data_IF_807874124469
#
_entry.id   IF_807874124469
#
_cell.length_a   1.000
_cell.length_b   1.000
_cell.length_c   1.000
_cell.angle_alpha   90.00
_cell.angle_beta   90.00
_cell.angle_gamma   90.00
#
_symmetry.space_group_name_H-M   'P 1'
#
loop_
_entity.id
_entity.type
_entity.pdbx_description
1 polymer ?
#
# COMPACT_ATOMS: atom_id res chain seq x y z
N UNK A 1 18.74 10.00 6.14
CA UNK A 1 20.02 11.14 6.92
C UNK A 1 19.66 11.68 7.99
N UNK A 2 20.23 11.06 9.11
CA UNK A 2 20.10 11.39 10.41
C UNK A 2 21.16 13.13 10.17
N UNK A 3 20.49 14.24 11.27
CA UNK A 3 20.71 15.44 10.96
C UNK A 3 22.34 15.79 11.11
N UNK A 4 22.94 16.14 9.92
CA UNK A 4 24.58 17.07 10.35
C UNK A 4 24.28 18.24 11.14
N UNK A 5 24.69 18.17 12.44
CA UNK A 5 24.76 19.47 13.64
C UNK A 5 23.32 19.66 14.33
N UNK A 6 23.89 19.16 15.72
CA UNK A 6 23.54 20.15 16.92
C UNK A 6 21.86 20.21 16.87
N UNK A 7 21.14 20.14 15.91
CA UNK A 7 19.48 20.23 16.01
C UNK A 7 19.29 19.27 17.03
N UNK A 8 18.08 19.44 17.58
CA UNK A 8 16.89 18.33 18.10
C UNK A 8 16.69 17.63 17.30
N UNK A 9 16.98 16.16 17.82
CA UNK A 9 15.94 15.06 16.31
C UNK A 9 14.15 15.46 16.39
N UNK A 10 14.18 15.11 15.46
CA UNK A 10 12.52 14.93 15.17
C UNK A 10 11.81 13.95 15.80
N UNK A 11 12.63 13.02 15.97
CA UNK A 11 12.38 11.46 16.41
C UNK A 11 12.15 11.31 17.67
N UNK A 12 11.05 11.15 18.02
CA UNK A 12 10.46 10.64 19.49
C UNK A 12 10.23 9.31 19.99
N UNK A 13 10.22 8.75 20.35
CA UNK A 13 10.22 7.38 21.32
C UNK A 13 10.05 6.80 22.58
N UNK A 14 9.17 6.65 23.21
CA UNK A 14 9.54 6.32 24.79
C UNK A 14 10.04 5.35 24.84
N UNK A 15 10.20 4.00 24.31
CA UNK A 15 10.48 2.51 24.36
C UNK A 15 11.05 2.10 23.33
N UNK A 16 11.81 2.62 22.00
CA UNK A 16 12.55 2.54 21.24
C UNK A 16 13.67 3.27 21.56
N UNK A 17 15.04 2.92 21.25
CA UNK A 17 16.33 3.70 21.36
C UNK A 17 17.33 3.06 20.53
N UNK A 18 18.11 3.73 19.65
CA UNK A 18 19.16 3.11 18.47
C UNK A 18 20.23 2.94 19.81
N UNK A 19 21.44 2.81 19.02
CA UNK A 19 23.23 2.83 19.97
C UNK A 19 23.43 3.75 20.07
N UNK A 20 22.87 5.05 19.59
CA UNK A 20 23.37 6.30 20.36
C UNK A 20 22.09 7.21 21.05
N UNK A 21 21.42 7.03 21.67
CA UNK A 21 20.41 7.29 22.27
C UNK A 21 20.20 9.11 22.47
N UNK A 22 21.17 9.63 22.05
CA UNK A 22 21.37 11.33 21.93
C UNK A 22 20.83 11.18 20.34
N UNK A 23 20.26 10.75 19.82
CA UNK A 23 19.43 10.89 18.80
C UNK A 23 18.30 10.73 18.65
N UNK A 24 17.73 10.56 19.88
CA UNK A 24 16.54 10.00 19.93
C UNK A 24 15.92 10.82 20.90
N UNK A 25 14.78 11.40 21.49
CA UNK A 25 13.84 11.95 22.48
C UNK A 25 12.90 10.90 22.95
N UNK A 26 13.06 10.72 24.54
CA UNK A 26 11.77 10.02 25.18
C UNK A 26 10.39 10.68 24.74
N UNK A 27 10.28 11.88 24.96
CA UNK A 27 9.53 12.99 24.58
C UNK A 27 9.80 14.07 24.55
N UNK A 28 8.78 15.40 23.56
CA UNK A 28 8.99 16.22 23.70
C UNK A 28 8.20 17.39 23.88
N UNK A 29 8.39 18.67 23.97
CA UNK A 29 7.62 19.81 24.21
C UNK A 29 6.90 20.76 23.26
N UNK A 30 6.34 20.36 23.00
CA UNK A 30 5.61 21.65 21.48
C UNK A 30 5.01 23.38 22.20
N UNK A 31 5.58 24.56 22.11
CA UNK A 31 4.73 25.46 22.24
C UNK A 31 3.89 25.85 21.10
N UNK A 32 2.33 26.08 21.13
CA UNK A 32 2.08 26.67 20.03
C UNK A 32 0.71 27.73 20.71
N UNK A 33 0.97 29.07 20.28
CA UNK A 33 -0.03 30.17 21.03
C UNK A 33 -0.22 30.46 22.73
N UNK A 34 0.90 30.12 23.11
CA UNK A 34 0.95 30.08 24.59
C UNK A 34 0.69 28.84 25.27
N UNK A 35 0.30 27.91 24.77
CA UNK A 35 -0.03 26.23 24.87
C UNK A 35 1.37 25.47 24.56
N UNK A 36 1.84 24.10 25.61
CA UNK A 36 2.20 23.71 26.15
C UNK A 36 1.59 22.60 25.92
N UNK A 37 2.09 21.84 24.95
CA UNK A 37 1.67 20.50 24.16
C UNK A 37 2.94 19.41 24.67
N UNK A 38 2.91 18.45 25.52
CA UNK A 38 3.70 17.35 26.18
C UNK A 38 3.33 16.07 24.95
N UNK A 39 4.48 15.36 24.28
CA UNK A 39 3.85 14.26 22.90
C UNK A 39 5.10 13.29 23.60
N UNK A 40 4.32 12.11 23.34
CA UNK A 40 5.46 10.90 23.11
C UNK A 40 4.77 10.22 22.10
N UNK A 41 5.61 8.96 21.77
CA UNK A 41 5.10 7.95 21.05
C UNK A 41 5.81 6.80 21.74
N UNK A 42 5.21 5.94 20.99
CA UNK A 42 5.57 4.35 21.80
C UNK A 42 5.00 2.89 20.75
N UNK A 43 6.14 2.14 20.03
CA UNK A 43 6.05 1.52 19.80
C UNK A 43 5.30 -0.19 20.60
N UNK A 44 4.14 -0.25 20.68
CA UNK A 44 3.23 -1.41 20.98
C UNK A 44 3.75 -3.05 20.57
N UNK A 45 3.59 -4.00 21.51
CA UNK A 45 3.64 -5.11 20.91
C UNK A 45 2.88 -5.64 20.03
N UNK A 46 1.89 -5.29 20.09
CA UNK A 46 1.38 -5.78 18.49
C UNK A 46 1.94 -5.62 17.27
N UNK A 47 2.78 -4.15 16.92
CA UNK A 47 3.50 -4.19 15.66
C UNK A 47 5.11 -4.15 16.23
N UNK A 48 5.42 -4.99 17.30
CA UNK A 48 6.89 -5.18 17.29
C UNK A 48 7.18 -6.22 16.33
N UNK A 49 8.49 -5.99 15.30
CA UNK A 49 8.82 -6.84 14.44
C UNK A 49 9.65 -7.99 15.41
N UNK A 50 9.45 -9.03 14.19
CA UNK A 50 9.56 -10.26 14.71
C UNK A 50 11.63 -10.62 15.24
N UNK A 51 11.74 -9.58 14.55
CA UNK A 51 13.24 -9.43 14.32
C UNK A 51 13.84 -7.90 14.08
N UNK A 52 14.54 -7.74 15.00
CA UNK A 52 15.70 -6.62 15.41
C UNK A 52 16.94 -6.14 15.28
N UNK A 53 17.73 -5.65 14.61
CA UNK A 53 19.02 -5.19 14.60
C UNK A 53 19.45 -5.59 15.89
N UNK A 54 20.90 -5.86 16.47
CA UNK A 54 20.89 -5.38 18.00
C UNK A 54 21.54 -4.03 18.11
N UNK A 55 21.51 -3.22 17.19
CA UNK A 55 21.57 -1.21 17.36
C UNK A 55 20.17 -0.98 17.88
N UNK A 56 18.98 -2.18 17.87
CA UNK A 56 17.67 -1.25 18.27
C UNK A 56 17.31 -1.95 19.32
N UNK A 57 17.09 -1.52 20.20
CA UNK A 57 16.39 -1.88 21.95
C UNK A 57 15.05 -1.36 21.71
N UNK A 58 14.24 -2.48 22.15
CA UNK A 58 13.08 -2.43 22.50
C UNK A 58 12.52 -2.03 23.86
N UNK A 59 12.40 -1.47 24.90
CA UNK A 59 11.47 -1.69 26.57
C UNK A 59 10.60 -1.95 26.01
N UNK A 60 9.96 -1.91 27.58
CA UNK A 60 8.29 -2.73 27.98
C UNK A 60 7.85 -1.41 27.87
N UNK A 61 6.38 -0.80 26.53
CA UNK A 61 6.06 0.11 26.63
C UNK A 61 4.91 0.89 27.65
N UNK A 62 4.68 -0.15 28.82
CA UNK A 62 4.17 0.49 29.82
C UNK A 62 4.71 1.65 30.70
N UNK A 63 6.10 -0.05 31.12
CA UNK A 63 7.38 1.46 31.93
C UNK A 63 7.74 2.33 31.23
N UNK A 64 8.06 2.33 29.90
CA UNK A 64 8.47 3.24 29.21
C UNK A 64 7.58 4.75 29.30
N UNK A 65 6.81 4.26 28.84
CA UNK A 65 5.59 5.35 28.98
C UNK A 65 5.51 6.28 30.23
N UNK A 66 5.36 5.54 31.28
CA UNK A 66 5.32 5.93 33.03
C UNK A 66 6.19 6.96 32.87
N UNK A 67 7.88 6.29 32.68
CA UNK A 67 8.52 7.32 32.79
C UNK A 67 8.43 8.56 32.00
N UNK A 68 7.96 8.51 30.85
CA UNK A 68 7.66 9.49 29.77
C UNK A 68 7.03 10.67 30.27
N UNK A 69 5.81 9.94 30.96
CA UNK A 69 4.60 10.80 31.22
C UNK A 69 5.06 11.48 32.39
N UNK A 70 5.95 10.87 33.63
CA UNK A 70 6.51 11.87 34.40
C UNK A 70 7.34 12.76 34.74
N UNK A 71 8.15 12.68 33.62
CA UNK A 71 8.84 13.73 33.02
C UNK A 71 8.37 14.47 32.37
N UNK A 72 7.17 14.16 31.48
CA UNK A 72 6.43 15.44 30.59
C UNK A 72 5.43 16.25 31.94
N UNK A 73 5.09 15.39 33.33
CA UNK A 73 4.28 16.02 33.68
C UNK A 73 4.92 17.55 34.28
N UNK A 74 6.18 17.26 34.90
CA UNK A 74 7.26 18.17 35.75
C UNK A 74 7.34 19.54 34.54
N UNK A 75 6.76 19.57 33.07
CA UNK A 75 7.16 20.30 31.84
C UNK A 75 5.49 21.46 32.70
N UNK A 76 4.58 20.87 32.95
CA UNK A 76 3.44 21.40 32.88
C UNK A 76 2.53 21.60 31.89
N UNK A 77 2.66 20.73 31.13
CA UNK A 77 1.70 20.77 29.58
C UNK A 77 0.74 21.46 29.68
N UNK A 78 0.02 21.83 29.08
CA UNK A 78 -1.77 22.08 29.14
C UNK A 78 -2.28 21.13 28.23
N UNK A 79 -1.83 20.00 27.44
CA UNK A 79 -2.06 18.78 26.83
C UNK A 79 -1.25 17.85 26.72
N UNK A 80 -1.82 16.31 26.96
CA UNK A 80 -1.13 15.43 26.56
C UNK A 80 -0.84 14.56 25.51
N UNK A 81 -0.34 14.08 24.64
CA UNK A 81 -0.72 13.51 23.47
C UNK A 81 0.62 12.34 23.27
N UNK A 82 0.09 11.15 23.31
CA UNK A 82 0.47 9.69 22.54
C UNK A 82 0.22 9.50 21.42
N UNK A 83 1.20 9.37 20.91
CA UNK A 83 1.60 8.81 19.44
C UNK A 83 1.36 6.77 19.43
N UNK A 84 0.56 6.48 19.37
CA UNK A 84 0.63 5.09 19.57
C UNK A 84 0.95 4.23 17.90
N UNK A 85 2.32 3.64 18.05
CA UNK A 85 2.37 2.49 16.48
C UNK A 85 1.85 1.20 17.35
N UNK A 86 0.68 0.61 17.02
CA UNK A 86 0.09 -0.42 18.04
C UNK A 86 -1.31 -0.62 17.32
N UNK A 87 -2.36 -1.95 17.34
CA UNK A 87 -3.11 -1.70 17.09
C UNK A 87 -4.39 -1.11 18.06
N UNK A 88 -5.78 -0.49 17.29
CA UNK A 88 -6.60 -0.29 18.14
C UNK A 88 -6.67 -0.61 19.81
N UNK A 89 -6.99 -1.43 19.95
CA UNK A 89 -6.92 -2.54 21.30
C UNK A 89 -6.09 -1.98 22.40
N UNK A 90 -4.85 -2.29 21.72
CA UNK A 90 -3.61 -2.18 22.48
C UNK A 90 -3.53 -0.65 22.92
N UNK A 91 -3.50 0.16 21.52
CA UNK A 91 -3.75 1.58 22.15
C UNK A 91 -4.19 2.21 23.31
N UNK A 92 -5.70 1.88 23.02
CA UNK A 92 -6.25 1.64 24.21
C UNK A 92 -6.09 1.55 25.45
N UNK A 93 -5.58 0.01 25.70
CA UNK A 93 -5.44 -0.07 26.88
C UNK A 93 -3.91 0.74 27.56
N UNK A 94 -2.62 0.75 26.59
CA UNK A 94 -1.66 1.80 27.01
C UNK A 94 -2.08 3.01 27.45
N UNK A 95 -3.10 3.75 26.95
CA UNK A 95 -3.69 4.63 27.30
C UNK A 95 -4.05 5.11 28.34
N UNK A 96 -5.09 3.25 29.00
CA UNK A 96 -5.81 2.98 30.45
C UNK A 96 -4.77 2.91 31.70
N UNK A 97 -3.46 2.04 31.00
CA UNK A 97 -2.58 1.45 32.02
C UNK A 97 -1.40 3.10 32.38
N UNK A 98 -1.37 4.17 31.72
CA UNK A 98 -0.53 5.31 31.37
C UNK A 98 -1.74 6.48 31.87
N UNK A 99 -2.42 6.65 33.03
CA UNK A 99 -3.57 8.16 33.21
C UNK A 99 -2.59 9.35 32.78
N UNK A 100 -3.59 10.04 31.97
CA UNK A 100 -3.21 11.20 31.76
C UNK A 100 -3.07 11.64 30.62
N UNK A 101 -3.21 11.17 29.40
CA UNK A 101 -3.08 11.35 27.47
C UNK A 101 -4.43 12.35 27.59
N UNK A 102 -4.50 13.00 27.02
CA UNK A 102 -5.69 13.92 27.04
C UNK A 102 -5.71 13.35 25.19
N UNK A 103 -5.19 12.76 24.10
CA UNK A 103 -5.31 12.39 22.50
C UNK A 103 -4.16 11.56 23.00
N UNK A 104 -4.45 10.38 22.10
CA UNK A 104 -4.02 9.25 21.17
C UNK A 104 -4.01 9.34 19.98
N UNK A 105 -3.24 9.19 19.05
CA UNK A 105 -3.22 9.09 17.83
C UNK A 105 -2.71 7.84 17.41
N UNK A 106 -3.65 6.97 16.83
CA UNK A 106 -2.63 5.48 16.64
C UNK A 106 -2.82 5.57 15.42
N UNK A 107 -1.29 4.70 14.48
CA UNK A 107 -1.10 4.49 13.81
C UNK A 107 -0.91 3.19 12.80
N UNK A 108 -1.45 2.28 14.05
CA UNK A 108 -1.25 0.74 13.74
C UNK A 108 -2.99 -0.19 13.56
N UNK A 109 -4.06 0.76 13.14
CA UNK A 109 -5.37 0.74 13.09
C UNK A 109 -5.33 0.38 11.56
N UNK A 110 -6.22 -0.51 10.72
CA UNK A 110 -6.65 -1.22 9.58
C UNK A 110 -8.15 0.01 8.97
N UNK A 111 -7.86 0.04 7.43
CA UNK A 111 -8.98 0.77 6.90
C UNK A 111 -9.17 1.76 7.23
N UNK A 112 -10.08 2.78 7.19
CA UNK A 112 -10.57 4.24 7.51
C UNK A 112 -9.96 4.80 8.47
N UNK A 113 -9.76 5.95 8.42
CA UNK A 113 -9.83 7.01 10.05
C UNK A 113 -11.50 7.04 10.19
N UNK A 114 -11.84 7.33 11.82
CA UNK A 114 -12.89 7.07 12.25
C UNK A 114 -13.54 9.07 11.87
N UNK A 115 -14.75 8.83 11.58
CA UNK A 115 -15.75 10.45 11.78
C UNK A 115 -14.76 11.31 13.15
N UNK A 116 -15.45 10.71 14.05
CA UNK A 116 -15.26 11.70 15.23
C UNK A 116 -14.24 10.77 16.53
N UNK A 117 -13.62 11.37 17.50
CA UNK A 117 -12.72 10.53 18.37
C UNK A 117 -13.32 9.54 19.24
N UNK A 118 -12.87 8.42 19.75
CA UNK A 118 -13.46 7.65 20.46
C UNK A 118 -13.14 7.72 21.75
N UNK A 119 -14.00 7.84 22.59
CA UNK A 119 -13.60 8.35 24.17
C UNK A 119 -12.58 6.76 24.60
N UNK A 120 -11.86 6.88 25.03
CA UNK A 120 -11.43 5.91 25.84
C UNK A 120 -11.73 5.48 27.42
N UNK A 121 -12.70 4.61 27.00
CA UNK A 121 -13.45 3.88 28.84
C UNK A 121 -11.83 4.20 29.28
N UNK A 122 -12.52 4.36 30.74
CA UNK A 122 -11.67 4.47 31.94
C UNK A 122 -10.96 5.68 32.11
N UNK A 123 -10.51 6.55 30.79
CA UNK A 123 -9.64 7.74 30.95
C UNK A 123 -10.90 8.90 30.46
N UNK A 124 -9.95 10.22 30.74
CA UNK A 124 -10.25 11.14 29.92
C UNK A 124 -9.71 11.40 28.26
N UNK A 125 -9.20 11.00 28.38
CA UNK A 125 -8.62 11.08 26.85
C UNK A 125 -9.50 10.87 25.73
N UNK A 126 -9.14 10.92 24.30
CA UNK A 126 -10.15 10.20 22.99
C UNK A 126 -8.77 9.74 22.26
N UNK A 127 -9.27 8.79 21.27
CA UNK A 127 -8.51 7.86 20.56
C UNK A 127 -9.18 8.70 18.95
N UNK A 128 -7.75 8.68 18.39
CA UNK A 128 -7.96 9.18 16.99
C UNK A 128 -7.32 8.40 16.10
N UNK A 129 -8.21 8.07 14.78
CA UNK A 129 -6.95 6.58 14.08
C UNK A 129 -6.32 7.26 12.62
N UNK A 130 -5.29 7.02 12.12
CA UNK A 130 -4.94 8.06 10.85
C UNK A 130 -4.97 7.19 9.27
N UNK A 131 -5.35 6.28 9.80
CA UNK A 131 -5.46 5.66 8.46
C UNK A 131 -4.28 4.70 7.78
N UNK A 132 -3.92 4.98 6.48
CA UNK A 132 -2.87 4.24 5.89
C UNK A 132 -2.45 5.16 4.85
N UNK A 133 -1.68 4.87 4.22
CA UNK A 133 -0.96 5.27 2.68
C UNK A 133 -1.28 7.28 2.60
N UNK A 134 -1.38 7.88 3.74
CA UNK A 134 -1.37 9.11 3.69
C UNK A 134 -2.78 9.69 2.78
N UNK A 135 -3.60 8.88 2.59
CA UNK A 135 -5.03 9.40 1.85
C UNK A 135 -5.83 10.06 2.72
N UNK A 136 -5.72 10.57 4.29
CA UNK A 136 -6.13 10.90 4.64
C UNK A 136 -5.41 12.45 5.81
N UNK A 137 -5.78 13.42 6.00
CA UNK A 137 -5.25 14.29 7.34
C UNK A 137 -6.28 14.59 8.27
N UNK A 138 -5.52 14.14 9.35
CA UNK A 138 -6.25 14.21 10.40
C UNK A 138 -6.21 15.42 11.12
N UNK A 139 -7.38 16.72 10.88
CA UNK A 139 -7.02 17.92 12.00
C UNK A 139 -7.04 17.92 13.60
N UNK A 140 -6.65 18.14 14.21
CA UNK A 140 -6.80 18.31 15.72
C UNK A 140 -6.95 19.83 16.17
N UNK A 141 -8.37 20.57 17.07
CA UNK A 141 -8.39 21.32 17.63
C UNK A 141 -8.29 21.37 18.99
N UNK A 142 -7.23 21.92 19.77
CA UNK A 142 -7.50 22.17 21.09
C UNK A 142 -7.87 22.97 21.82
N UNK A 143 -9.05 22.98 22.25
CA UNK A 143 -9.71 24.49 22.94
C UNK A 143 -9.98 24.43 24.34
N UNK A 144 -10.54 25.59 24.86
CA UNK A 144 -10.33 25.53 26.47
C UNK A 144 -11.97 25.29 26.85
N UNK A 145 -12.55 24.66 25.71
CA UNK A 145 -14.17 23.83 26.32
C UNK A 145 -14.00 22.51 27.32
N UNK A 146 -14.32 22.75 28.17
CA UNK A 146 -14.10 21.51 29.26
C UNK A 146 -15.24 20.56 29.12
N UNK A 147 -16.06 20.47 27.84
CA UNK A 147 -16.93 19.21 27.96
C UNK A 147 -16.26 19.17 26.71
N UNK A 148 -15.81 19.40 25.71
CA UNK A 148 -15.44 19.34 24.15
C UNK A 148 -14.23 20.10 24.24
N UNK A 149 -12.90 19.46 24.84
CA UNK A 149 -11.36 19.80 24.48
C UNK A 149 -10.53 19.93 23.32
N UNK A 150 -10.76 18.62 22.97
CA UNK A 150 -10.50 18.28 21.54
C UNK A 150 -11.24 18.07 20.36
N UNK A 151 -11.36 18.89 19.26
CA UNK A 151 -12.42 18.03 18.01
C UNK A 151 -11.27 18.01 17.00
N UNK A 152 -12.05 17.14 16.35
CA UNK A 152 -11.50 16.25 15.03
C UNK A 152 -11.97 16.57 14.10
N UNK A 153 -11.27 16.81 12.46
CA UNK A 153 -12.17 16.92 11.37
C UNK A 153 -11.35 15.82 10.01
N UNK A 154 -11.54 14.69 10.53
CA UNK A 154 -10.93 13.92 8.96
C UNK A 154 -11.27 14.46 7.36
N UNK A 155 -9.57 14.35 6.44
CA UNK A 155 -9.67 15.10 5.57
C UNK A 155 -9.22 14.23 4.68
N UNK A 156 -10.51 14.02 3.79
CA UNK A 156 -9.29 13.14 2.45
C UNK A 156 -9.13 13.94 1.38
N UNK A 157 -7.73 13.38 1.46
CA UNK A 157 -6.67 13.67 0.71
C UNK A 157 -7.10 13.58 -0.97
N UNK A 158 -7.65 14.09 -1.80
CA UNK A 158 -7.95 13.70 -2.84
C UNK A 158 -7.85 14.78 -3.77
N UNK A 159 -7.97 14.34 -5.38
CA UNK A 159 -7.31 15.48 -6.31
C UNK A 159 -8.25 17.14 -6.45
N UNK A 160 -8.73 17.45 -5.22
CA UNK A 160 -9.50 18.53 -4.88
C UNK A 160 -8.06 19.34 -4.54
N UNK A 161 -6.98 18.98 -3.88
CA UNK A 161 -5.46 19.46 -3.36
C UNK A 161 -4.78 19.45 -4.27
N UNK A 162 -4.29 19.98 -4.30
CA UNK A 162 -2.91 20.57 -5.26
C UNK A 162 -1.87 20.07 -5.01
N UNK A 163 -1.29 19.09 -5.94
CA UNK A 163 0.32 18.50 -5.49
C UNK A 163 1.39 19.25 -4.80
N UNK A 164 1.99 18.95 -3.67
CA UNK A 164 3.37 19.54 -3.46
C UNK A 164 4.51 19.51 -4.32
N UNK A 165 5.10 20.94 -5.35
CA UNK A 165 6.09 20.45 -6.10
C UNK A 165 7.45 19.68 -5.37
N UNK A 166 7.32 20.38 -3.88
CA UNK A 166 8.12 19.09 -3.01
C UNK A 166 8.28 17.39 -3.34
N UNK A 167 6.95 16.99 -3.38
CA UNK A 167 6.64 16.25 -3.07
C UNK A 167 6.80 15.30 -4.29
N UNK A 168 6.15 16.26 -5.39
CA UNK A 168 6.22 15.60 -6.98
C UNK A 168 8.17 15.41 -7.47
N UNK A 169 9.07 16.19 -7.07
CA UNK A 169 10.40 16.58 -7.18
C UNK A 169 11.03 15.11 -6.29
N UNK A 170 10.62 14.77 -5.09
CA UNK A 170 10.73 13.77 -4.62
C UNK A 170 10.62 12.27 -5.29
N UNK A 171 9.59 12.42 -5.80
CA UNK A 171 9.04 11.24 -6.42
C UNK A 171 9.59 10.58 -8.01
N UNK A 172 10.13 11.88 -8.46
CA UNK A 172 10.53 11.99 -9.85
C UNK A 172 11.84 11.06 -9.42
N UNK A 173 12.29 12.02 -8.36
CA UNK A 173 13.83 11.60 -8.37
C UNK A 173 13.85 10.11 -7.60
N UNK A 174 12.93 9.26 -6.61
CA UNK A 174 12.29 8.19 -6.89
C UNK A 174 12.27 7.21 -8.00
N UNK A 175 11.88 7.82 -8.79
CA UNK A 175 11.48 6.70 -9.97
C UNK A 175 12.87 6.99 -11.12
N UNK A 176 13.35 7.75 -11.55
CA UNK A 176 15.13 8.13 -11.19
C UNK A 176 15.84 6.89 -10.99
N UNK A 177 15.54 6.77 -9.43
CA UNK A 177 16.80 5.65 -8.83
C UNK A 177 16.37 4.25 -9.15
N UNK A 178 14.63 4.18 -9.25
CA UNK A 178 14.31 3.02 -9.45
C UNK A 178 14.55 2.40 -10.67
N UNK A 179 14.66 3.51 -11.90
CA UNK A 179 15.41 3.23 -12.89
C UNK A 179 16.76 2.72 -13.34
N UNK A 180 17.41 3.42 -12.56
CA UNK A 180 18.72 3.40 -12.37
C UNK A 180 19.32 2.19 -11.82
N UNK A 181 18.86 1.37 -11.09
CA UNK A 181 18.89 0.42 -10.24
C UNK A 181 18.41 -0.43 -11.37
N UNK A 182 17.25 -0.74 -11.25
CA UNK A 182 16.74 -1.69 -12.27
C UNK A 182 16.63 -2.68 -11.48
N UNK A 183 15.47 -4.02 -12.00
CA UNK A 183 15.05 -4.87 -11.14
C UNK A 183 16.01 -5.69 -10.66
N UNK A 184 17.11 -5.90 -10.91
CA UNK A 184 18.13 -6.89 -10.74
C UNK A 184 18.63 -6.41 -8.92
N UNK A 185 19.05 -5.62 -8.83
CA UNK A 185 19.39 -4.26 -7.81
C UNK A 185 18.24 -4.39 -6.35
N UNK A 186 16.82 -4.39 -7.33
CA UNK A 186 16.15 -4.19 -6.14
C UNK A 186 15.70 -6.00 -5.83
N UNK A 187 16.41 -6.67 -6.08
CA UNK A 187 15.69 -8.05 -5.70
C UNK A 187 14.50 -8.68 -6.21
N UNK A 188 14.59 -8.00 -7.60
CA UNK A 188 13.15 -8.01 -7.88
C UNK A 188 13.41 -9.54 -9.33
N UNK A 189 13.45 -10.93 -8.85
CA UNK A 189 14.43 -11.50 -9.90
C UNK A 189 13.32 -12.82 -10.44
N UNK A 190 13.01 -12.86 -11.61
CA UNK A 190 11.89 -13.74 -12.15
C UNK A 190 11.63 -14.98 -11.79
N UNK A 191 10.80 -15.82 -11.05
CA UNK A 191 10.56 -16.80 -10.67
C UNK A 191 9.76 -17.86 -11.72
N UNK A 192 9.93 -19.30 -11.86
CA UNK A 192 8.82 -20.34 -12.20
C UNK A 192 7.40 -20.21 -12.14
N UNK A 193 6.46 -19.78 -13.12
CA UNK A 193 5.16 -20.09 -12.60
C UNK A 193 4.44 -21.35 -12.05
N UNK A 194 4.27 -21.55 -10.78
CA UNK A 194 3.55 -22.47 -9.94
C UNK A 194 3.06 -23.86 -11.17
N UNK A 195 2.29 -23.46 -12.31
CA UNK A 195 2.16 -24.47 -13.09
C UNK A 195 2.71 -24.97 -14.12
N UNK A 196 4.53 -25.01 -13.93
CA UNK A 196 5.37 -24.73 -14.93
C UNK A 196 5.21 -24.42 -16.50
N UNK A 197 3.76 -23.65 -17.35
CA UNK A 197 3.33 -23.14 -18.00
C UNK A 197 4.36 -21.39 -18.39
N UNK A 198 4.07 -20.95 -19.37
CA UNK A 198 5.08 -19.96 -19.32
C UNK A 198 3.87 -18.86 -20.19
N UNK A 199 4.24 -17.56 -20.08
CA UNK A 199 3.02 -16.32 -20.78
C UNK A 199 4.01 -16.24 -22.48
N UNK A 200 2.75 -16.54 -23.04
CA UNK A 200 3.20 -16.09 -24.20
C UNK A 200 2.58 -14.77 -24.74
N UNK A 201 2.06 -14.03 -24.22
CA UNK A 201 1.43 -12.48 -24.80
C UNK A 201 0.09 -12.54 -25.40
N UNK A 202 -0.47 -11.50 -25.31
CA UNK A 202 -1.45 -10.75 -25.94
C UNK A 202 -1.72 -11.40 -27.46
N UNK A 203 -1.25 -11.44 -27.96
CA UNK A 203 -1.21 -11.09 -29.36
C UNK A 203 -1.08 -12.44 -29.89
N UNK A 204 -0.41 -13.29 -29.52
CA UNK A 204 -0.86 -15.33 -29.67
C UNK A 204 -2.26 -15.33 -29.55
N UNK A 205 -2.81 -14.85 -28.61
CA UNK A 205 -4.36 -14.84 -28.26
C UNK A 205 -5.68 -14.68 -29.44
N UNK A 206 -4.67 -13.26 -29.87
CA UNK A 206 -5.60 -12.95 -31.24
C UNK A 206 -5.66 -13.05 -31.94
N UNK A 207 -4.76 -14.21 -32.35
CA UNK A 207 -4.86 -15.11 -33.37
C UNK A 207 -5.98 -16.32 -33.72
N UNK A 208 -6.50 -16.42 -32.74
CA UNK A 208 -7.72 -17.42 -32.20
C UNK A 208 -9.27 -16.92 -32.02
N UNK A 209 -8.52 -15.97 -31.01
CA UNK A 209 -10.10 -15.53 -30.28
C UNK A 209 -10.08 -14.03 -30.42
N UNK A 210 -10.24 -13.90 -31.83
CA UNK A 210 -10.72 -12.22 -32.72
C UNK A 210 -11.44 -11.52 -31.85
N UNK A 211 -12.67 -12.49 -31.28
CA UNK A 211 -13.76 -11.23 -30.82
C UNK A 211 -13.69 -10.93 -29.32
N UNK A 212 -12.90 -11.90 -28.70
CA UNK A 212 -12.50 -11.29 -27.45
C UNK A 212 -11.20 -11.04 -27.15
N UNK A 213 -10.18 -10.65 -28.41
CA UNK A 213 -8.86 -9.57 -28.11
C UNK A 213 -9.55 -8.09 -28.81
N UNK A 214 -10.81 -7.89 -29.24
CA UNK A 214 -11.43 -6.37 -29.85
C UNK A 214 -12.10 -6.38 -28.44
N UNK A 215 -12.45 -7.05 -27.94
CA UNK A 215 -13.27 -6.17 -26.05
C UNK A 215 -12.17 -5.82 -25.71
N UNK A 216 -11.02 -6.83 -25.23
CA UNK A 216 -9.92 -6.16 -24.77
C UNK A 216 -9.22 -5.06 -25.06
N UNK A 217 -8.76 -4.77 -26.10
CA UNK A 217 -8.35 -4.00 -27.22
C UNK A 217 -9.26 -2.83 -26.50
N UNK A 218 -10.41 -2.33 -26.26
CA UNK A 218 -11.01 -1.45 -25.97
C UNK A 218 -11.50 -1.03 -24.64
N UNK A 219 -10.22 -1.80 -24.06
CA UNK A 219 -10.50 -1.33 -22.33
C UNK A 219 -9.36 -0.80 -21.98
N UNK A 220 -9.17 -0.07 -20.81
CA UNK A 220 -8.06 0.38 -20.48
C UNK A 220 -6.99 -0.55 -19.95
N UNK A 221 -7.17 -2.26 -19.81
CA UNK A 221 -6.04 -3.27 -19.53
C UNK A 221 -5.02 -3.02 -20.96
N UNK A 222 -5.89 -2.63 -22.23
CA UNK A 222 -4.97 -2.58 -23.39
C UNK A 222 -3.66 -1.55 -23.00
N UNK A 223 -3.66 -0.55 -22.55
CA UNK A 223 -3.21 0.88 -22.21
C UNK A 223 -2.65 0.82 -21.16
N UNK A 224 -2.31 -0.51 -20.44
CA UNK A 224 -1.85 -0.25 -18.61
C UNK A 224 -0.88 0.26 -18.93
N UNK A 225 0.59 -0.59 -20.07
CA UNK A 225 1.56 -0.02 -19.19
C UNK A 225 2.18 1.47 -20.46
N UNK A 226 1.20 1.51 -21.05
CA UNK A 226 1.07 3.26 -21.88
C UNK A 226 1.01 3.51 -20.35
N UNK A 227 -0.31 3.68 -19.59
CA UNK A 227 -0.40 4.68 -18.33
C UNK A 227 0.18 4.70 -17.80
N UNK A 228 1.47 3.87 -17.70
CA UNK A 228 2.59 4.36 -16.84
C UNK A 228 3.60 4.89 -17.60
N UNK A 229 4.01 4.97 -18.52
CA UNK A 229 5.05 5.46 -19.37
C UNK A 229 4.67 6.90 -19.67
N UNK A 230 3.41 7.29 -19.64
CA UNK A 230 2.48 7.91 -20.34
C UNK A 230 1.37 9.01 -19.32
N UNK A 231 1.77 9.05 -17.97
CA UNK A 231 0.73 9.08 -17.07
C UNK A 231 -0.39 10.10 -17.29
N UNK A 232 -0.05 10.60 -18.50
CA UNK A 232 -1.16 12.17 -18.93
C UNK A 232 -1.59 13.07 -18.10
N UNK A 233 -2.56 13.94 -17.67
CA UNK A 233 -3.00 14.43 -16.89
C UNK A 233 -2.86 14.58 -15.23
N UNK A 234 -2.46 13.43 -14.75
CA UNK A 234 -1.57 13.31 -12.88
C UNK A 234 -0.26 13.65 -13.18
N UNK A 235 0.15 13.11 -13.97
CA UNK A 235 1.75 13.72 -14.01
C UNK A 235 3.01 13.47 -14.86
N UNK A 236 3.44 13.83 -15.55
CA UNK A 236 4.73 13.84 -16.82
C UNK A 236 5.63 12.95 -16.06
N UNK A 237 5.40 12.36 -14.57
CA UNK A 237 6.96 11.22 -13.96
C UNK A 237 6.11 9.71 -14.81
N UNK A 238 7.02 9.23 -15.55
CA UNK A 238 7.03 7.81 -15.59
C UNK A 238 6.88 6.73 -14.49
N UNK A 239 6.85 5.58 -14.50
CA UNK A 239 6.53 4.99 -13.76
C UNK A 239 6.64 3.32 -13.56
N UNK A 240 6.58 2.88 -15.04
CA UNK A 240 7.26 1.49 -15.48
C UNK A 240 8.32 1.27 -15.16
N UNK A 241 9.12 1.65 -14.00
CA UNK A 241 10.56 0.76 -13.58
C UNK A 241 9.80 0.77 -12.09
N UNK A 242 9.06 0.80 -11.57
CA UNK A 242 8.55 0.54 -10.16
C UNK A 242 7.69 -0.72 -10.02
N UNK A 243 8.21 -1.71 -9.39
CA UNK A 243 7.52 -3.07 -9.77
C UNK A 243 6.33 -3.40 -8.80
N UNK A 244 5.98 -2.32 -8.01
CA UNK A 244 4.60 -2.36 -7.62
C UNK A 244 3.55 -1.89 -8.74
N UNK A 245 3.90 -0.93 -9.35
CA UNK A 245 3.62 -0.51 -10.54
C UNK A 245 2.77 -1.53 -11.91
N UNK A 246 4.48 -2.13 -12.09
CA UNK A 246 4.37 -3.11 -12.90
C UNK A 246 3.28 -4.78 -12.96
N UNK A 247 3.18 -4.76 -11.28
CA UNK A 247 2.73 -6.20 -11.11
C UNK A 247 1.48 -6.11 -11.56
N UNK A 248 0.68 -5.23 -11.45
CA UNK A 248 -0.90 -4.78 -12.27
C UNK A 248 -0.82 -4.30 -13.56
N UNK A 249 0.19 -3.53 -13.92
CA UNK A 249 -0.01 -2.86 -15.48
C UNK A 249 0.73 -3.74 -16.64
N UNK A 250 1.08 -5.07 -16.08
CA UNK A 250 2.05 -5.32 -17.21
C UNK A 250 1.57 -7.33 -17.31
N UNK A 251 1.72 -8.15 -18.42
CA UNK A 251 1.44 -9.42 -18.22
C UNK A 251 2.70 -9.86 -17.73
N UNK A 252 2.30 -11.22 -16.99
CA UNK A 252 3.28 -12.10 -16.46
C UNK A 252 4.37 -11.85 -14.87
N UNK A 253 3.28 -11.17 -14.39
CA UNK A 253 3.95 -10.71 -12.95
C UNK A 253 2.83 -11.24 -11.71
N UNK A 254 3.30 -11.42 -10.67
CA UNK A 254 2.80 -11.55 -9.33
C UNK A 254 2.17 -10.19 -8.94
N UNK A 255 0.45 -10.18 -9.35
CA UNK A 255 0.54 -8.23 -8.33
C UNK A 255 0.60 -8.74 -7.09
N UNK A 256 0.65 -9.60 -6.49
CA UNK A 256 0.43 -9.52 -4.64
C UNK A 256 1.68 -9.80 -4.11
N UNK A 257 2.79 -10.10 -5.07
CA UNK A 257 4.41 -9.96 -4.79
C UNK A 257 5.19 -9.59 -4.97
N UNK A 258 4.97 -8.72 -5.93
CA UNK A 258 5.28 -8.01 -6.97
C UNK A 258 6.62 -8.10 -7.65
N UNK A 259 6.24 -9.47 -7.89
CA UNK A 259 8.11 -10.41 -9.03
C UNK A 259 7.81 -10.70 -10.15
N UNK A 260 8.67 -10.66 -11.34
CA UNK A 260 8.12 -11.41 -12.73
C UNK A 260 8.07 -13.14 -12.69
N UNK A 261 7.17 -13.83 -13.27
CA UNK A 261 7.65 -14.76 -13.71
C UNK A 261 8.72 -15.09 -14.75
N UNK A 262 9.37 -16.09 -14.98
CA UNK A 262 10.41 -16.32 -16.14
C UNK A 262 10.12 -15.63 -17.77
N UNK A 263 8.69 -15.87 -17.90
CA UNK A 263 8.21 -15.44 -19.59
C UNK A 263 7.40 -14.26 -19.11
N UNK A 264 7.16 -13.73 -18.26
CA UNK A 264 6.76 -12.31 -17.95
C UNK A 264 7.53 -10.99 -18.66
N UNK A 265 7.18 -9.83 -18.44
CA UNK A 265 7.22 -8.60 -18.36
C UNK A 265 8.62 -8.53 -18.08
N UNK A 266 9.96 -7.65 -18.88
CA UNK A 266 10.74 -7.42 -17.92
C UNK A 266 11.27 -6.23 -18.37
N UNK A 267 11.21 -5.63 -19.38
CA UNK A 267 11.20 -4.38 -19.62
C UNK A 267 10.36 -4.13 -20.94
N UNK A 268 10.27 -2.58 -21.57
CA UNK A 268 9.62 -2.43 -23.00
C UNK A 268 10.62 -2.96 -24.17
N UNK A 269 12.23 -3.42 -23.74
CA UNK A 269 12.99 -3.63 -25.12
C UNK A 269 13.27 -5.06 -24.87
N UNK A 270 13.48 -5.95 -23.99
CA UNK A 270 13.35 -7.10 -24.21
C UNK A 270 11.70 -7.72 -23.83
N UNK A 271 11.30 -7.39 -23.14
CA UNK A 271 9.77 -8.59 -23.64
C UNK A 271 8.65 -7.78 -23.84
N UNK A 272 8.58 -6.74 -25.49
CA UNK A 272 7.50 -6.12 -25.42
C UNK A 272 6.24 -6.73 -25.69
N UNK A 273 6.39 -7.97 -26.31
CA UNK A 273 4.93 -8.42 -26.18
C UNK A 273 3.89 -8.88 -24.37
N UNK A 274 4.82 -9.11 -23.49
CA UNK A 274 4.22 -8.85 -22.67
C UNK A 274 3.87 -7.36 -21.66
N UNK A 275 3.70 -6.43 -22.44
CA UNK A 275 3.64 -5.30 -22.06
C UNK A 275 1.83 -5.25 -21.75
N UNK A 276 1.23 -3.98 -21.47
CA UNK A 276 -0.31 -3.89 -20.72
C UNK A 276 -0.80 -4.92 -19.97
N UNK A 277 -2.24 -5.16 -19.25
CA UNK A 277 -2.55 -6.27 -18.50
C UNK A 277 -3.72 -6.76 -19.67
N UNK A 278 -2.67 -8.22 -19.93
CA UNK A 278 -3.22 -8.89 -21.17
C UNK A 278 -4.01 -10.07 -20.97
N UNK A 279 -4.26 -10.69 -21.50
CA UNK A 279 -5.36 -12.12 -21.56
C UNK A 279 -5.31 -12.65 -20.67
N UNK A 280 -3.43 -13.42 -20.38
CA UNK A 280 -3.08 -13.96 -19.68
C UNK A 280 -2.76 -13.90 -18.36
N UNK A 281 -3.19 -12.67 -17.58
CA UNK A 281 -2.96 -12.13 -16.35
C UNK A 281 -4.35 -12.92 -15.70
N UNK A 282 -5.63 -12.50 -16.64
CA UNK A 282 -7.20 -13.20 -15.92
C UNK A 282 -7.09 -14.64 -16.18
N UNK A 283 -6.79 -15.28 -17.36
CA UNK A 283 -6.34 -16.40 -17.41
C UNK A 283 -5.52 -17.66 -17.75
N UNK A 284 -4.37 -17.14 -17.43
CA UNK A 284 -2.95 -17.62 -16.62
C UNK A 284 -1.99 -18.02 -17.99
N UNK A 285 -0.88 -18.15 -17.83
CA UNK A 285 -0.27 -19.04 -18.64
C UNK A 285 -0.32 -19.81 -19.72
N UNK A 286 -0.71 -19.48 -20.93
CA UNK A 286 -1.29 -20.38 -22.36
C UNK A 286 -0.38 -20.90 -23.15
N UNK A 287 0.96 -21.17 -22.82
CA UNK A 287 1.81 -21.55 -23.77
C UNK A 287 1.66 -23.28 -23.75
N UNK A 288 1.00 -23.75 -22.94
CA UNK A 288 0.75 -25.26 -23.39
C UNK A 288 -0.86 -25.76 -24.26
N UNK A 289 -1.67 -24.51 -23.63
CA UNK A 289 -2.92 -24.33 -24.87
C UNK A 289 -2.51 -23.79 -26.00
N UNK A 290 -1.76 -23.45 -26.22
CA UNK A 290 -1.67 -22.63 -27.85
C UNK A 290 -0.68 -23.18 -28.62
N UNK A 291 0.08 -24.44 -27.85
CA UNK A 291 1.20 -25.11 -28.43
C UNK A 291 0.10 -26.32 -28.67
N UNK A 292 -0.61 -26.55 -27.79
CA UNK A 292 -1.28 -28.11 -28.48
C UNK A 292 -2.61 -27.52 -29.63
N UNK A 293 -2.65 -26.39 -29.98
CA UNK A 293 -4.09 -25.62 -30.35
C UNK A 293 -3.48 -25.67 -32.25
N UNK A 294 -2.26 -25.09 -32.15
CA UNK A 294 -1.36 -24.65 -32.93
C UNK A 294 -0.37 -26.20 -33.49
N UNK A 295 -1.22 -27.50 -32.88
CA UNK A 295 0.02 -28.55 -33.14
C UNK A 295 0.94 -28.99 -32.93
N UNK A 296 1.89 -27.96 -32.38
CA UNK A 296 3.73 -27.63 -31.80
C UNK A 296 3.78 -28.82 -31.12
N UNK A 297 2.70 -29.68 -30.18
CA UNK A 297 2.83 -30.35 -29.01
C UNK A 297 1.64 -32.01 -29.63
N UNK A 298 2.00 -32.86 -29.23
CA UNK A 298 0.98 -33.76 -29.44
C UNK A 298 -0.06 -33.79 -28.52
N UNK A 299 -1.73 -33.48 -28.67
CA UNK A 299 -2.36 -33.42 -27.91
C UNK A 299 -3.97 -34.60 -28.25
N UNK A 300 -4.16 -35.47 -27.67
CA UNK A 300 -5.68 -35.77 -27.77
C UNK A 300 -6.71 -35.09 -27.15
N UNK A 301 -8.01 -35.24 -27.78
CA UNK A 301 -8.65 -34.57 -27.47
C UNK A 301 -9.12 -34.19 -26.34
N UNK A 302 -8.85 -35.32 -25.45
CA UNK A 302 -9.01 -34.84 -23.66
C UNK A 302 -8.10 -34.21 -23.24
N UNK A 303 -6.87 -33.85 -23.75
CA UNK A 303 -6.29 -33.29 -23.43
C UNK A 303 -5.39 -31.66 -23.67
N UNK A 304 -6.39 -31.96 -25.12
CA UNK A 304 -7.19 -30.03 -25.70
C UNK A 304 -8.04 -29.41 -24.82
N UNK A 305 -9.06 -30.52 -24.29
CA UNK A 305 -10.30 -30.54 -23.54
C UNK A 305 -9.92 -29.55 -22.14
N UNK A 306 -8.75 -30.51 -21.74
CA UNK A 306 -8.25 -29.85 -20.38
C UNK A 306 -7.13 -28.63 -20.49
N UNK A 307 -6.79 -28.36 -21.52
CA UNK A 307 -5.80 -27.38 -21.80
C UNK A 307 -6.86 -25.77 -21.73
N UNK A 308 -8.23 -26.13 -22.64
CA UNK A 308 -9.03 -25.05 -22.26
C UNK A 308 -9.89 -24.90 -21.48
N UNK A 309 -9.83 -26.01 -20.52
CA UNK A 309 -11.01 -25.85 -19.50
C UNK A 309 -9.49 -24.85 -18.54
N UNK A 310 -8.25 -25.40 -18.24
CA UNK A 310 -7.79 -24.68 -17.72
C UNK A 310 -7.36 -22.86 -18.03
N UNK A 311 -7.46 -22.64 -19.52
CA UNK A 311 -7.32 -20.84 -19.50
C UNK A 311 -8.96 -20.60 -19.24
N UNK A 312 -9.96 -21.31 -18.37
CA UNK A 312 -11.29 -20.71 -18.64
C UNK A 312 -11.00 -19.61 -17.09
N UNK A 313 -11.60 -18.43 -17.17
CA UNK A 313 -12.13 -17.62 -15.70
C UNK A 313 -13.52 -18.00 -15.31
N UNK A 314 -14.32 -18.81 -14.99
CA UNK A 314 -15.64 -18.92 -14.71
C UNK A 314 -15.69 -17.42 -14.17
N UNK A 315 -17.66 -17.11 -14.22
CA UNK A 315 -17.68 -16.25 -13.27
C UNK A 315 -17.67 -15.90 -11.78
N UNK A 316 -18.25 -16.88 -11.03
CA UNK A 316 -17.43 -17.55 -9.63
C UNK A 316 -16.26 -17.19 -9.02
N UNK A 317 -15.25 -16.82 -9.94
CA UNK A 317 -13.89 -16.41 -9.87
C UNK A 317 -13.52 -15.47 -10.38
N UNK A 318 -14.43 -15.06 -10.89
CA UNK A 318 -13.77 -13.59 -11.28
C UNK A 318 -13.50 -12.03 -10.42
N UNK A 319 -14.56 -12.53 -9.70
CA UNK A 319 -14.31 -10.99 -8.81
C UNK A 319 -12.98 -11.18 -7.78
N UNK A 320 -12.80 -12.72 -7.27
CA UNK A 320 -11.47 -12.76 -7.12
C UNK A 320 -10.17 -12.26 -7.32
N UNK A 321 -10.18 -12.68 -8.63
CA UNK A 321 -9.11 -12.73 -9.76
C UNK A 321 -9.06 -10.77 -10.10
N UNK A 322 -10.40 -9.93 -10.02
CA UNK A 322 -10.00 -8.55 -10.57
C UNK A 322 -9.19 -8.32 -9.42
N UNK A 323 -9.73 -8.56 -7.86
CA UNK A 323 -9.17 -8.26 -6.74
C UNK A 323 -7.63 -8.10 -6.36
N UNK A 324 -7.06 -9.20 -6.86
CA UNK A 324 -5.76 -9.27 -7.44
C UNK A 324 -4.77 -8.15 -7.48
N UNK A 325 -5.72 -6.90 -8.52
CA UNK A 325 -4.93 -5.57 -8.93
C UNK A 325 -6.07 -4.85 -8.61
N UNK A 326 -7.18 -4.80 -8.31
CA UNK A 326 -8.49 -3.80 -7.85
C UNK A 326 -8.56 -4.13 -6.26
N UNK A 327 -7.34 -3.60 -5.63
CA UNK A 327 -7.35 -3.33 -4.23
C UNK A 327 -7.93 -1.93 -3.62
N UNK A 328 -8.17 -1.91 -2.54
CA UNK A 328 -8.97 -0.88 -2.36
C UNK A 328 -7.38 0.55 -2.29
N UNK A 329 -6.48 0.58 -2.52
CA UNK A 329 -5.79 1.54 -2.56
C UNK A 329 -5.89 2.09 -3.65
N UNK A 330 -5.35 0.85 -5.13
CA UNK A 330 -5.16 1.28 -5.99
C UNK A 330 -6.37 1.72 -7.24
N UNK A 331 -7.13 0.80 -6.54
CA UNK A 331 -8.65 1.06 -7.60
C UNK A 331 -9.77 1.17 -6.51
N UNK A 332 -10.00 2.37 -5.26
CA UNK A 332 -10.55 2.64 -4.78
C UNK A 332 -12.65 2.46 -4.91
N UNK A 333 -12.55 2.61 -6.51
CA UNK A 333 -14.05 2.75 -6.77
C UNK A 333 -14.18 1.38 -7.29
N UNK A 334 -13.53 0.27 -7.29
CA UNK A 334 -13.22 -1.28 -7.46
C UNK A 334 -14.67 -1.86 -6.37
N UNK A 335 -14.35 -1.28 -4.69
CA UNK A 335 -14.80 -1.70 -3.29
C UNK A 335 -16.88 -1.14 -3.74
N UNK A 336 -16.93 -0.30 -4.52
CA UNK A 336 -18.09 0.21 -3.98
C UNK A 336 -19.29 -0.75 -4.51
N UNK A 337 -20.66 -0.57 -4.06
CA UNK A 337 -21.68 -1.84 -4.09
C UNK A 337 -21.84 -1.62 -5.80
N UNK A 338 -21.89 -2.86 -5.98
CA UNK A 338 -22.26 -2.97 -7.94
C UNK A 338 -21.03 -2.71 -8.42
N UNK A 339 -20.14 -2.43 -8.57
CA UNK A 339 -18.81 -2.01 -8.71
C UNK A 339 -18.47 -3.40 -9.65
N UNK A 340 -18.19 -4.42 -9.08
CA UNK A 340 -17.66 -5.55 -9.99
C UNK A 340 -18.33 -6.03 -11.09
N UNK A 341 -20.38 -5.97 -11.20
CA UNK A 341 -21.12 -5.87 -12.50
C UNK A 341 -20.65 -4.75 -13.35
N UNK A 342 -20.58 -4.04 -13.06
CA UNK A 342 -20.33 -2.18 -13.94
C UNK A 342 -18.93 -2.78 -14.71
N UNK A 343 -17.62 -2.99 -13.94
CA UNK A 343 -16.53 -3.26 -14.37
C UNK A 343 -16.21 -4.22 -15.75
N UNK A 344 -17.58 -5.42 -14.77
CA UNK A 344 -17.22 -6.87 -15.41
C UNK A 344 -18.00 -7.03 -17.16
N UNK A 345 -19.08 -5.70 -16.85
CA UNK A 345 -19.85 -5.63 -18.26
C UNK A 345 -18.71 -4.99 -19.22
N UNK A 346 -17.73 -4.27 -18.57
CA UNK A 346 -16.54 -4.07 -19.89
C UNK A 346 -15.40 -4.78 -20.36
N UNK A 347 -15.14 -5.94 -19.61
CA UNK A 347 -14.36 -7.33 -19.70
C UNK A 347 -14.88 -8.18 -20.53
N UNK A 348 -16.43 -8.34 -19.62
CA UNK A 348 -16.50 -9.88 -20.10
C UNK A 348 -16.75 -10.18 -21.85
N UNK A 349 -16.19 -11.52 -21.61
CA UNK A 349 -16.48 -11.81 -23.50
C UNK A 349 -16.58 -13.40 -23.41
N UNK A 350 -16.92 -14.17 -25.04
CA UNK A 350 -17.01 -15.13 -25.11
C UNK A 350 -15.50 -16.22 -25.78
N UNK A 351 -15.43 -16.75 -25.41
CA UNK A 351 -14.29 -17.99 -25.85
C UNK A 351 -13.91 -17.95 -27.13
N UNK A 352 -13.87 -19.14 -27.88
CA UNK A 352 -12.94 -19.46 -29.66
C UNK A 352 -14.56 -18.50 -30.58
N UNK A 353 -13.92 -17.91 -31.72
CA UNK A 353 -15.25 -17.32 -32.62
C UNK A 353 -15.36 -18.65 -33.40
#
# INVERSE_FOLDING_TARGET
TASEGNQKTAFTSANVSIVDPSLMNQWQVIEINGRKIGVTSVLGNSKKPESTSDEIMIDDPVTSLQKAMEQLKQQQCNYYVLIAHANLTESAELARSVPGFDLVVTAGGEGEPTYLPEPIEGTKGVMVQVGVKGMYVGLIGLFDDVNNPVRYQRIALSSQFEDSSRMMEAFRGYQEQLQKQGLQRLEVVPTSHPTGRKFVGTQSCAECHTTAFEVWKNTPHAHATQSLIHPGERSDIARHFDPECLSCHVTGWNPQKYYPYDSGYLSVEQTPLMMENGCENCHGPGSQHVAAENGDIEADEALLKTFREEMRLPLAQAQDKCLECHDIDNSPNFHRDGAFEEFWEQVKHYGKD
#
